data_IF_672522075998
#
_entry.id   IF_672522075998
#
_cell.length_a   1.000
_cell.length_b   1.000
_cell.length_c   1.000
_cell.angle_alpha   90.00
_cell.angle_beta   90.00
_cell.angle_gamma   90.00
#
_symmetry.space_group_name_H-M   'P 1'
#
loop_
_entity.id
_entity.type
_entity.pdbx_description
1 polymer ?
#
# COMPACT_ATOMS: atom_id res chain seq x y z
N UNK A 1 26.28 -60.64 0.00
CA UNK A 1 26.54 -59.26 -0.39
C UNK A 1 24.78 -58.98 -0.75
N UNK A 2 23.59 -58.14 -0.28
CA UNK A 2 22.57 -57.89 -1.10
C UNK A 2 22.12 -56.80 -1.90
N UNK A 3 21.67 -57.35 -2.79
CA UNK A 3 21.39 -56.57 -4.04
C UNK A 3 20.78 -55.00 -3.65
N UNK A 4 21.07 -54.18 -4.33
CA UNK A 4 20.71 -52.41 -3.99
C UNK A 4 18.99 -52.50 -4.71
N UNK A 5 17.95 -51.93 -4.20
CA UNK A 5 17.07 -51.72 -4.59
C UNK A 5 16.67 -50.98 -6.21
N UNK A 6 16.17 -51.88 -7.01
CA UNK A 6 15.88 -50.84 -8.46
C UNK A 6 14.95 -49.41 -8.33
N UNK A 7 15.36 -48.27 -8.35
CA UNK A 7 15.02 -47.17 -8.39
C UNK A 7 14.17 -47.19 -9.72
N UNK A 8 12.28 -47.12 -9.31
CA UNK A 8 11.58 -46.54 -9.89
C UNK A 8 11.81 -45.22 -10.79
N UNK A 9 11.46 -45.07 -11.66
CA UNK A 9 11.17 -43.69 -13.03
C UNK A 9 10.46 -42.57 -11.87
N UNK A 10 10.03 -41.44 -12.11
CA UNK A 10 9.29 -40.85 -11.47
C UNK A 10 7.76 -41.00 -12.45
N UNK A 11 7.36 -40.44 -11.87
CA UNK A 11 5.62 -40.71 -13.10
C UNK A 11 5.76 -39.91 -14.40
N UNK A 12 5.23 -39.94 -15.26
CA UNK A 12 5.54 -38.67 -16.16
C UNK A 12 4.34 -37.59 -16.33
N UNK A 13 5.04 -36.57 -16.32
CA UNK A 13 4.11 -35.23 -15.69
C UNK A 13 2.86 -35.41 -16.10
N UNK A 14 1.94 -35.55 -15.44
CA UNK A 14 0.17 -34.45 -15.43
C UNK A 14 0.64 -33.55 -16.35
N UNK A 15 0.02 -33.34 -17.24
CA UNK A 15 -0.42 -31.87 -17.40
C UNK A 15 -0.78 -31.03 -16.40
N UNK A 16 -0.06 -29.79 -16.08
CA UNK A 16 -0.98 -28.54 -15.22
C UNK A 16 -1.39 -28.07 -15.69
N UNK A 17 -3.48 -28.12 -15.36
CA UNK A 17 -4.43 -27.49 -16.11
C UNK A 17 -4.31 -25.77 -15.95
N UNK A 18 -3.35 -25.95 -17.61
CA UNK A 18 -3.78 -24.11 -18.21
C UNK A 18 -4.76 -23.60 -17.36
N UNK A 19 -4.33 -22.83 -16.37
CA UNK A 19 -5.79 -21.76 -15.76
C UNK A 19 -6.58 -21.07 -16.61
N UNK A 20 -7.95 -21.14 -16.60
CA UNK A 20 -8.76 -20.97 -17.91
C UNK A 20 -8.16 -19.00 -17.92
N UNK A 21 -8.15 -18.80 -18.90
CA UNK A 21 -7.68 -16.90 -18.78
C UNK A 21 -8.74 -16.07 -18.64
N UNK A 22 -8.86 -15.42 -17.45
CA UNK A 22 -9.88 -14.37 -16.99
C UNK A 22 -10.60 -13.79 -18.14
N UNK A 23 -11.91 -14.35 -18.42
CA UNK A 23 -12.55 -13.89 -19.29
C UNK A 23 -12.79 -12.44 -19.54
N UNK A 24 -12.42 -11.64 -20.45
CA UNK A 24 -12.77 -9.94 -20.32
C UNK A 24 -14.39 -9.38 -19.53
N UNK A 25 -15.43 -10.10 -19.80
CA UNK A 25 -16.38 -10.30 -19.17
C UNK A 25 -16.25 -9.92 -17.46
N UNK A 26 -15.62 -10.59 -16.74
CA UNK A 26 -15.74 -10.64 -15.26
C UNK A 26 -14.39 -9.52 -14.32
N UNK A 27 -13.42 -8.95 -15.73
CA UNK A 27 -13.15 -7.84 -15.11
C UNK A 27 -14.24 -6.35 -14.36
N UNK A 28 -13.70 -5.91 -12.94
CA UNK A 28 -14.45 -4.71 -12.99
C UNK A 28 -14.42 -3.84 -13.47
N UNK A 29 -15.47 -2.80 -14.11
CA UNK A 29 -15.57 -1.97 -14.90
C UNK A 29 -17.39 -1.59 -15.76
N UNK A 30 -17.12 -0.45 -16.28
CA UNK A 30 -18.12 -0.26 -17.30
C UNK A 30 -18.27 0.30 -18.46
N UNK A 31 -19.06 -0.43 -19.18
CA UNK A 31 -18.99 0.14 -20.55
C UNK A 31 -19.25 1.31 -21.27
N UNK A 32 -19.04 1.78 -22.58
CA UNK A 32 -19.29 3.16 -22.83
C UNK A 32 -20.78 3.42 -22.46
N UNK A 33 -20.26 5.07 -22.48
CA UNK A 33 -21.54 6.27 -21.64
C UNK A 33 -22.43 6.27 -22.88
N UNK A 34 -23.85 6.23 -22.78
CA UNK A 34 -24.48 6.53 -23.99
C UNK A 34 -24.64 8.06 -23.79
N UNK A 35 -24.63 8.40 -25.48
CA UNK A 35 -24.69 9.60 -26.04
C UNK A 35 -25.88 10.44 -25.98
N UNK A 36 -26.40 11.48 -25.74
CA UNK A 36 -25.09 12.68 -25.52
C UNK A 36 -24.41 12.68 -24.22
N UNK A 37 -23.26 12.69 -24.49
CA UNK A 37 -22.21 12.64 -23.08
C UNK A 37 -22.78 14.16 -22.51
N UNK A 38 -22.20 13.75 -21.08
CA UNK A 38 -22.30 15.16 -20.06
C UNK A 38 -21.33 16.58 -20.52
N UNK A 39 -21.42 17.63 -20.57
CA UNK A 39 -21.08 18.17 -20.84
C UNK A 39 -20.34 18.69 -19.46
N UNK A 40 -19.04 18.04 -19.13
CA UNK A 40 -18.74 17.51 -17.42
C UNK A 40 -16.96 18.09 -18.02
N UNK A 41 -16.21 19.16 -17.54
CA UNK A 41 -14.50 18.55 -17.95
C UNK A 41 -13.66 17.65 -17.19
N UNK A 42 -14.92 17.46 -16.05
CA UNK A 42 -13.73 16.13 -15.25
C UNK A 42 -13.84 15.00 -16.04
N UNK A 43 -14.63 14.75 -17.36
CA UNK A 43 -14.89 13.53 -17.53
C UNK A 43 -14.10 13.49 -19.13
N UNK A 44 -13.38 12.06 -19.47
CA UNK A 44 -12.71 11.78 -20.37
C UNK A 44 -13.27 10.95 -21.58
N UNK A 45 -13.35 11.51 -22.75
CA UNK A 45 -13.88 11.55 -23.92
C UNK A 45 -13.30 10.05 -24.36
N UNK A 46 -12.34 9.91 -24.19
CA UNK A 46 -12.04 8.12 -24.43
C UNK A 46 -12.33 7.17 -23.05
N UNK A 47 -12.98 7.47 -22.33
CA UNK A 47 -13.04 6.43 -21.42
C UNK A 47 -15.04 6.76 -21.52
N UNK A 48 -15.50 7.87 -21.78
CA UNK A 48 -16.60 7.72 -21.80
C UNK A 48 -17.04 6.82 -23.39
N UNK A 49 -16.15 6.66 -24.75
CA UNK A 49 -16.21 6.19 -26.02
C UNK A 49 -16.04 4.46 -25.84
N UNK A 50 -15.40 3.99 -24.78
CA UNK A 50 -15.04 3.07 -24.92
C UNK A 50 -15.06 1.96 -23.64
N UNK A 51 -15.55 2.84 -22.70
CA UNK A 51 -15.72 2.08 -21.25
C UNK A 51 -14.62 2.29 -20.21
N UNK A 52 -14.56 2.38 -19.00
CA UNK A 52 -13.86 2.22 -18.09
C UNK A 52 -13.89 0.89 -17.18
N UNK A 53 -12.53 0.66 -17.33
CA UNK A 53 -11.99 -0.26 -16.75
C UNK A 53 -11.19 -0.19 -15.71
N UNK A 54 -10.78 0.96 -14.95
CA UNK A 54 -9.99 1.21 -14.34
C UNK A 54 -10.24 0.55 -12.95
N UNK A 55 -9.73 0.33 -12.14
CA UNK A 55 -9.78 0.19 -10.56
C UNK A 55 -10.14 1.36 -9.77
N UNK A 56 -11.47 1.44 -9.81
CA UNK A 56 -12.19 3.24 -9.08
C UNK A 56 -13.02 2.70 -8.79
N UNK A 57 -13.66 3.52 -7.63
CA UNK A 57 -14.81 3.08 -7.31
C UNK A 57 -15.96 4.09 -7.68
N UNK A 58 -16.94 3.65 -8.13
CA UNK A 58 -18.39 3.94 -9.38
C UNK A 58 -18.36 5.66 -9.52
N UNK A 59 -18.64 6.45 -8.21
CA UNK A 59 -18.38 7.93 -8.62
C UNK A 59 -17.06 8.84 -10.07
N UNK A 60 -16.02 7.75 -9.78
CA UNK A 60 -15.10 8.09 -10.43
C UNK A 60 -14.69 7.89 -11.72
N UNK A 61 -15.94 7.00 -12.08
CA UNK A 61 -16.09 6.57 -13.58
C UNK A 61 -16.01 7.21 -14.59
N UNK A 62 -15.56 7.43 -15.38
CA UNK A 62 -15.22 8.44 -16.71
C UNK A 62 -14.46 9.37 -16.34
N UNK A 63 -14.09 9.95 -14.81
CA UNK A 63 -13.24 10.76 -14.38
C UNK A 63 -11.79 10.56 -14.83
N UNK A 64 -11.42 11.85 -15.58
CA UNK A 64 -10.12 11.87 -15.95
C UNK A 64 -9.07 11.65 -14.73
N UNK A 65 -7.78 11.34 -14.78
CA UNK A 65 -7.09 10.67 -13.86
C UNK A 65 -6.83 12.56 -12.72
N UNK A 66 -6.47 13.42 -13.32
CA UNK A 66 -6.37 14.57 -12.66
C UNK A 66 -7.82 15.05 -11.67
N UNK A 67 -8.79 15.07 -12.54
CA UNK A 67 -10.34 15.06 -11.98
C UNK A 67 -10.48 14.29 -10.08
N UNK A 68 -10.10 13.20 -10.74
CA UNK A 68 -10.34 11.94 -9.41
C UNK A 68 -9.02 12.85 -8.61
N UNK A 69 -8.10 12.77 -9.17
CA UNK A 69 -7.18 13.16 -7.61
C UNK A 69 -7.02 14.00 -6.93
N UNK A 70 -7.46 15.23 -7.80
CA UNK A 70 -7.75 17.07 -7.04
C UNK A 70 -9.29 16.31 -6.40
N UNK A 71 -10.12 15.81 -6.44
CA UNK A 71 -11.25 15.46 -5.86
C UNK A 71 -10.68 15.35 -4.39
N UNK A 72 -10.37 14.08 -4.66
CA UNK A 72 -9.30 13.04 -3.52
C UNK A 72 -8.69 14.18 -2.28
N UNK A 73 -7.54 15.30 -2.84
CA UNK A 73 -6.89 16.25 -2.31
C UNK A 73 -7.85 17.24 -1.16
N UNK A 74 -8.51 17.09 -1.87
CA UNK A 74 -10.11 17.72 -0.93
C UNK A 74 -10.38 17.35 0.50
N UNK A 75 -10.24 16.28 0.76
CA UNK A 75 -10.37 14.80 1.87
C UNK A 75 -9.37 14.18 2.42
N UNK A 76 -7.86 14.22 1.89
CA UNK A 76 -7.19 13.44 2.22
C UNK A 76 -6.84 13.16 3.52
N UNK A 77 -6.49 12.19 4.45
CA UNK A 77 -5.98 12.04 5.51
C UNK A 77 -4.89 12.94 5.84
N UNK A 78 -4.43 13.63 7.41
CA UNK A 78 -3.33 14.25 7.57
C UNK A 78 -2.24 12.79 8.06
N UNK A 79 -3.04 12.17 7.24
CA UNK A 79 -1.76 10.91 7.30
C UNK A 79 -0.90 10.18 6.03
N UNK A 80 0.27 9.94 6.30
CA UNK A 80 0.98 9.69 5.56
C UNK A 80 1.57 8.37 5.90
N UNK A 81 2.16 7.33 4.72
CA UNK A 81 2.89 6.34 5.08
C UNK A 81 4.54 6.29 4.38
N UNK A 82 5.41 5.80 5.01
CA UNK A 82 6.89 6.01 4.58
C UNK A 82 7.24 4.34 4.82
N UNK A 83 8.17 4.16 3.53
CA UNK A 83 8.48 2.66 3.39
C UNK A 83 10.01 2.92 3.60
N UNK A 84 10.57 2.05 4.31
CA UNK A 84 12.16 1.61 3.36
C UNK A 84 12.49 0.60 2.60
N UNK A 85 13.38 1.21 1.52
CA UNK A 85 13.62 0.15 0.70
C UNK A 85 14.75 0.16 -0.04
N UNK A 86 15.70 -1.06 1.12
CA UNK A 86 16.69 -0.94 0.98
C UNK A 86 17.09 -2.17 0.01
N UNK A 87 16.66 -3.33 -0.10
CA UNK A 87 16.68 -4.96 -0.42
C UNK A 87 15.43 -5.45 -1.29
N UNK A 88 15.01 -3.89 -2.18
CA UNK A 88 14.09 -4.32 -3.20
C UNK A 88 12.63 -5.12 -2.80
N UNK A 89 12.19 -4.12 -1.69
CA UNK A 89 10.66 -4.77 -0.92
C UNK A 89 9.74 -4.76 -1.60
N UNK A 90 9.63 -5.97 -2.01
CA UNK A 90 7.93 -6.64 -2.84
C UNK A 90 6.77 -5.81 -2.22
N UNK A 91 6.86 -5.34 -0.82
CA UNK A 91 5.56 -5.01 -0.26
C UNK A 91 5.34 -3.60 -0.58
N UNK A 92 6.69 -2.92 -1.09
CA UNK A 92 5.95 -1.56 -1.35
C UNK A 92 4.83 -1.22 -1.99
N UNK A 93 4.46 -2.30 -3.34
CA UNK A 93 2.78 -2.22 -3.64
C UNK A 93 1.46 -2.16 -3.03
N UNK A 94 1.52 -3.13 -2.66
CA UNK A 94 0.80 -3.49 -1.17
C UNK A 94 0.43 -2.91 -0.55
N UNK A 95 1.63 -2.33 0.13
CA UNK A 95 1.36 -0.65 1.24
C UNK A 95 0.58 0.52 0.30
N UNK A 96 1.53 1.22 -1.12
CA UNK A 96 0.67 1.98 -1.69
C UNK A 96 -0.32 1.80 -1.69
N UNK A 97 -1.30 0.43 -2.43
CA UNK A 97 -2.76 0.40 -2.49
C UNK A 97 -3.38 0.32 -1.07
N UNK A 98 -2.57 -0.18 -0.08
CA UNK A 98 -3.64 0.39 0.91
C UNK A 98 -4.19 1.72 1.51
N UNK A 99 -3.18 2.27 1.39
CA UNK A 99 -2.60 3.85 1.46
C UNK A 99 -3.28 4.98 0.39
N UNK A 100 -3.81 4.10 -0.70
CA UNK A 100 -4.91 4.61 -1.83
C UNK A 100 -6.23 4.32 -0.92
N UNK A 101 -6.18 3.41 -0.75
CA UNK A 101 -7.74 3.02 0.18
C UNK A 101 -8.08 3.35 1.00
N UNK A 102 -6.97 4.21 1.99
CA UNK A 102 -7.46 5.08 3.19
C UNK A 102 -7.26 6.26 2.89
N UNK A 103 -7.36 6.94 1.55
CA UNK A 103 -6.93 8.36 1.18
C UNK A 103 -6.28 8.78 1.78
N UNK A 104 -4.79 8.25 2.39
CA UNK A 104 -3.45 9.05 2.95
C UNK A 104 -3.26 10.29 2.00
N UNK A 105 -2.29 11.10 3.17
CA UNK A 105 -2.17 12.54 2.49
C UNK A 105 -0.84 12.04 1.70
N UNK A 106 -0.02 10.95 1.94
CA UNK A 106 0.95 11.24 0.75
C UNK A 106 1.44 9.42 1.31
N UNK A 107 2.70 9.09 0.27
CA UNK A 107 3.35 7.96 0.24
C UNK A 107 4.87 8.16 0.39
N UNK A 108 5.92 8.22 1.06
CA UNK A 108 7.55 8.10 0.85
C UNK A 108 8.08 6.63 0.95
N UNK A 109 8.86 6.95 -0.44
CA UNK A 109 9.39 5.52 -0.13
C UNK A 109 11.37 6.27 -0.02
N UNK A 110 12.11 5.78 1.59
CA UNK A 110 12.81 5.58 1.37
C UNK A 110 14.26 5.10 1.43
N UNK A 111 15.41 5.84 0.56
CA UNK A 111 16.41 4.74 0.27
C UNK A 111 16.44 4.77 -1.26
N UNK A 112 16.35 3.27 -2.07
CA UNK A 112 16.20 3.34 -3.25
C UNK A 112 14.84 4.01 -3.91
N UNK A 113 15.07 4.74 -5.14
CA UNK A 113 13.79 5.40 -5.49
C UNK A 113 13.14 4.87 -6.68
N UNK A 114 13.54 3.31 -7.19
CA UNK A 114 12.91 2.04 -7.57
C UNK A 114 12.47 1.24 -6.85
N UNK A 115 10.68 0.65 -7.36
CA UNK A 115 10.40 -0.29 -6.52
C UNK A 115 9.41 -0.80 -7.64
N UNK A 116 9.00 -1.81 -7.18
CA UNK A 116 8.10 -2.95 -7.94
C UNK A 116 6.65 -2.53 -7.93
N UNK A 117 6.29 -1.22 -8.86
CA UNK A 117 4.77 -1.17 -8.98
C UNK A 117 3.43 -1.99 -9.06
N UNK A 118 3.68 -2.76 -9.59
CA UNK A 118 2.95 -4.53 -10.08
C UNK A 118 1.93 -4.65 -8.74
N UNK A 119 2.73 -4.59 -7.70
CA UNK A 119 1.60 -4.50 -6.22
C UNK A 119 0.43 -3.62 -5.82
N UNK A 120 1.04 -2.15 -6.29
CA UNK A 120 0.34 -1.69 -6.35
C UNK A 120 -1.45 -1.17 -7.40
N UNK A 121 -1.15 -2.12 -8.21
CA UNK A 121 -2.69 -2.48 -9.03
C UNK A 121 -2.77 -0.99 -9.70
N UNK A 122 -1.77 -0.06 -10.28
CA UNK A 122 -2.12 1.49 -10.50
C UNK A 122 -2.77 2.20 -10.20
N UNK A 123 -2.87 2.29 -8.77
CA UNK A 123 -3.36 3.55 -7.71
C UNK A 123 -2.02 4.15 -7.58
N UNK A 124 -0.76 3.68 -7.88
CA UNK A 124 0.30 4.84 -7.37
C UNK A 124 -0.27 6.04 -7.77
N UNK A 125 -0.82 6.15 -9.19
CA UNK A 125 -1.04 7.14 -10.15
C UNK A 125 -1.71 8.56 -9.06
N UNK A 126 -3.16 7.62 -8.22
CA UNK A 126 -4.08 8.39 -7.61
C UNK A 126 -3.35 9.28 -6.17
N UNK A 127 -2.00 9.02 -5.71
CA UNK A 127 -1.41 9.04 -4.56
C UNK A 127 -0.43 10.07 -5.03
N UNK A 128 0.25 11.10 -3.82
CA UNK A 128 0.96 11.78 -3.72
C UNK A 128 2.44 10.43 -3.38
N UNK A 129 3.08 10.52 -4.22
CA UNK A 129 4.66 9.80 -3.94
C UNK A 129 5.76 10.63 -3.72
N UNK A 130 6.25 10.85 -2.63
CA UNK A 130 7.44 11.56 -2.35
C UNK A 130 8.70 10.06 -2.02
N UNK A 131 10.04 10.82 -2.60
CA UNK A 131 11.01 10.23 -2.37
C UNK A 131 12.22 11.04 -1.39
N UNK A 132 13.10 10.10 -0.78
CA UNK A 132 13.88 10.28 0.46
C UNK A 132 14.92 9.33 0.34
N UNK A 133 16.47 9.94 0.34
CA UNK A 133 17.15 9.43 0.20
C UNK A 133 17.52 8.45 1.53
N UNK A 134 17.36 9.36 2.69
CA UNK A 134 17.55 8.36 4.07
C UNK A 134 16.74 8.94 4.77
N UNK A 135 16.80 8.27 6.48
CA UNK A 135 16.13 8.39 7.75
C UNK A 135 15.84 10.13 8.02
N UNK A 136 17.09 10.92 7.37
CA UNK A 136 17.73 11.86 7.71
C UNK A 136 16.90 13.09 6.83
N UNK A 137 16.24 13.14 6.10
CA UNK A 137 15.90 13.27 4.55
C UNK A 137 14.30 13.18 5.15
N UNK A 138 13.97 12.01 5.57
CA UNK A 138 12.37 11.75 5.94
C UNK A 138 12.16 12.11 7.57
N UNK A 139 13.02 12.70 8.29
CA UNK A 139 12.57 13.40 9.71
C UNK A 139 12.75 15.02 9.45
N UNK A 140 13.49 15.55 8.46
CA UNK A 140 13.29 16.55 8.17
C UNK A 140 12.34 17.20 7.15
N UNK A 141 11.77 16.23 6.64
CA UNK A 141 10.25 16.47 5.68
C UNK A 141 9.20 16.19 6.94
N UNK A 142 9.41 15.33 7.85
CA UNK A 142 8.39 15.44 8.67
C UNK A 142 8.27 16.56 9.37
N UNK A 143 9.49 17.18 10.36
CA UNK A 143 9.24 18.59 10.91
C UNK A 143 8.95 19.75 10.34
N UNK A 144 9.69 19.19 9.18
CA UNK A 144 9.12 20.76 8.18
C UNK A 144 7.06 20.62 7.97
N UNK A 145 6.44 19.43 7.87
CA UNK A 145 5.08 19.69 7.18
C UNK A 145 4.59 19.47 8.76
N UNK A 146 5.48 18.94 10.21
CA UNK A 146 4.36 18.78 11.34
C UNK A 146 3.96 17.21 11.39
N UNK A 147 4.58 16.61 11.01
CA UNK A 147 4.11 15.27 10.90
C UNK A 147 4.64 14.30 12.17
N UNK A 148 4.14 13.90 12.84
CA UNK A 148 5.13 12.85 13.50
C UNK A 148 5.09 11.52 13.22
N UNK A 149 6.31 10.71 13.32
CA UNK A 149 7.26 9.89 12.83
C UNK A 149 6.67 8.50 13.81
N UNK A 150 5.90 7.87 13.31
CA UNK A 150 5.34 6.24 14.76
C UNK A 150 6.22 5.17 13.21
N UNK A 151 7.23 4.94 14.28
CA UNK A 151 7.52 3.46 13.67
C UNK A 151 6.84 2.20 13.66
N UNK A 152 6.42 1.56 12.80
CA UNK A 152 5.59 0.53 13.31
C UNK A 152 7.03 -1.10 13.36
N UNK A 153 7.23 -1.45 14.09
CA UNK A 153 8.35 -2.63 14.20
C UNK A 153 7.71 -3.46 15.59
N UNK A 154 8.65 -4.50 15.67
CA UNK A 154 8.38 -5.47 16.91
C UNK A 154 9.89 -5.70 17.83
N UNK A 155 10.32 -4.19 17.79
CA UNK A 155 11.77 -4.36 18.56
C UNK A 155 11.58 -4.29 20.02
N UNK A 156 12.51 -4.17 20.68
CA UNK A 156 12.88 -3.65 22.18
C UNK A 156 12.18 -2.30 22.25
N UNK A 157 11.64 -1.85 22.77
CA UNK A 157 11.29 -0.84 23.38
C UNK A 157 10.00 0.26 22.58
N UNK A 158 9.37 -1.02 21.61
CA UNK A 158 7.88 -0.37 21.32
C UNK A 158 6.97 -0.70 22.24
N UNK A 159 6.03 -0.48 21.88
CA UNK A 159 4.81 -0.31 22.58
C UNK A 159 3.66 -0.74 21.63
N UNK A 160 2.91 -1.37 22.47
CA UNK A 160 1.32 -2.25 21.81
C UNK A 160 0.50 -1.29 21.20
N UNK A 161 0.52 -1.47 19.79
CA UNK A 161 -0.72 -0.44 19.19
C UNK A 161 -1.82 -0.87 19.45
N UNK A 162 -2.56 -2.17 19.96
CA UNK A 162 -3.67 -1.93 20.78
C UNK A 162 -4.19 -1.10 21.64
N UNK A 163 -5.25 -0.45 20.77
CA UNK A 163 -6.10 0.55 22.39
C UNK A 163 -5.55 2.03 22.24
N UNK A 164 -4.75 2.08 21.59
CA UNK A 164 -3.19 2.97 21.39
C UNK A 164 -4.26 4.02 20.35
N UNK A 165 -4.74 5.15 20.67
CA UNK A 165 -4.23 6.56 19.90
C UNK A 165 -3.21 7.34 19.28
N UNK A 166 -2.82 6.75 18.33
CA UNK A 166 -2.03 7.36 17.20
C UNK A 166 -2.26 8.89 16.84
N UNK A 167 -1.24 9.54 17.05
CA UNK A 167 -1.38 10.69 16.04
C UNK A 167 -2.04 11.40 15.24
N UNK A 168 -3.16 12.45 15.22
CA UNK A 168 -3.83 12.64 14.12
C UNK A 168 -2.76 12.81 12.64
N UNK A 169 -1.90 14.03 12.84
CA UNK A 169 -1.09 13.94 11.87
C UNK A 169 0.29 13.17 12.25
N UNK A 170 0.56 11.85 11.48
CA UNK A 170 1.43 11.07 11.32
C UNK A 170 1.74 10.59 10.15
N UNK A 171 3.20 10.05 10.08
CA UNK A 171 3.56 9.49 9.12
C UNK A 171 4.22 8.40 9.93
N UNK A 172 3.27 6.95 9.60
CA UNK A 172 3.72 5.70 10.22
C UNK A 172 4.94 5.31 9.00
N UNK A 173 5.95 4.33 9.56
CA UNK A 173 7.22 4.63 9.00
C UNK A 173 7.42 2.43 9.16
N UNK A 174 7.40 2.05 7.41
CA UNK A 174 7.66 0.61 7.86
C UNK A 174 9.06 0.39 7.20
N UNK A 175 9.87 -0.79 8.25
CA UNK A 175 11.30 -0.91 7.96
C UNK A 175 10.58 -1.70 6.47
N UNK A 176 12.32 -2.61 6.32
CA UNK A 176 12.32 -3.58 5.15
C UNK A 176 11.83 -4.68 5.15
N UNK A 177 11.61 -5.75 4.66
CA UNK A 177 11.13 -7.47 4.71
C UNK A 177 12.34 -8.16 5.43
N UNK A 178 12.05 -8.35 6.37
CA UNK A 178 13.53 -9.24 6.99
C UNK A 178 13.96 -8.30 8.45
N UNK A 179 15.05 -7.56 8.79
CA UNK A 179 15.38 -6.75 9.11
C UNK A 179 14.19 -5.97 10.31
N UNK A 180 13.44 -5.42 9.44
CA UNK A 180 12.33 -4.03 9.88
C UNK A 180 13.11 -2.74 9.95
N UNK A 181 12.55 -2.26 10.44
CA UNK A 181 13.18 -0.56 10.96
C UNK A 181 15.03 -1.22 10.90
N UNK A 182 15.57 -0.02 10.29
CA UNK A 182 17.46 0.09 11.08
C UNK A 182 17.36 0.80 11.98
N UNK A 183 18.40 1.20 12.81
CA UNK A 183 18.83 1.63 13.69
C UNK A 183 18.55 3.72 13.46
N UNK A 184 19.08 3.55 12.45
CA UNK A 184 18.67 5.40 11.99
C UNK A 184 17.05 5.57 11.69
N UNK A 185 16.40 4.92 11.35
CA UNK A 185 14.83 5.03 11.26
C UNK A 185 14.45 4.73 12.45
N UNK A 186 14.85 4.37 13.53
CA UNK A 186 14.38 3.62 14.92
C UNK A 186 14.45 5.10 15.45
N UNK A 187 15.80 5.70 15.36
CA UNK A 187 16.24 6.96 15.91
C UNK A 187 14.94 8.46 15.53
N UNK A 188 14.92 8.14 14.29
CA UNK A 188 14.44 9.89 13.74
C UNK A 188 12.47 9.12 14.46
N UNK A 189 12.27 8.53 14.12
CA UNK A 189 10.96 8.22 14.55
C UNK A 189 10.81 8.99 15.66
N UNK A 190 9.75 9.48 16.76
CA UNK A 190 9.28 9.92 17.57
C UNK A 190 8.59 8.70 18.70
N UNK A 191 8.14 7.64 17.93
CA UNK A 191 7.68 6.67 18.73
C UNK A 191 7.35 5.44 17.78
N UNK A 192 7.80 4.05 18.61
CA UNK A 192 7.95 2.78 17.93
C UNK A 192 6.74 2.23 18.32
N UNK A 193 5.55 1.87 17.44
CA UNK A 193 4.24 0.62 17.89
C UNK A 193 4.80 -0.48 17.19
N UNK A 194 4.70 -1.60 18.03
CA UNK A 194 4.25 -3.33 17.82
C UNK A 194 2.87 -3.51 17.60
N UNK A 195 2.47 -4.53 16.80
CA UNK A 195 1.31 -5.00 16.66
C UNK A 195 1.63 -6.61 17.48
N UNK A 196 1.09 -6.84 18.56
CA UNK A 196 0.99 -7.93 19.59
C UNK A 196 0.97 -9.14 18.67
N UNK A 197 1.55 -10.18 18.66
CA UNK A 197 1.80 -11.52 17.79
C UNK A 197 1.79 -12.58 18.83
N UNK A 198 0.72 -13.40 19.08
CA UNK A 198 0.75 -14.89 19.61
C UNK A 198 1.04 -16.05 19.00
N UNK A 199 1.51 -15.81 17.98
CA UNK A 199 1.79 -17.45 17.33
C UNK A 199 3.44 -17.62 17.22
N UNK A 200 4.18 -18.46 15.94
CA UNK A 200 5.64 -18.68 16.23
C UNK A 200 6.18 -18.39 15.11
N UNK A 201 5.50 -16.92 14.53
CA UNK A 201 5.99 -16.25 13.54
C UNK A 201 6.86 -15.05 14.34
N UNK A 202 8.36 -14.72 13.93
CA UNK A 202 8.62 -13.52 14.37
C UNK A 202 8.12 -12.22 13.67
N UNK A 203 7.77 -12.06 12.56
CA UNK A 203 7.10 -10.74 12.04
C UNK A 203 5.64 -10.95 11.23
N UNK A 204 5.01 -9.76 11.34
CA UNK A 204 4.08 -9.61 10.19
C UNK A 204 4.82 -9.64 8.80
N UNK A 205 4.01 -9.61 7.61
CA UNK A 205 4.04 -9.14 6.41
C UNK A 205 4.17 -7.50 6.48
N UNK A 206 5.14 -7.23 5.60
CA UNK A 206 4.83 -5.11 6.35
C UNK A 206 3.15 -4.54 5.07
N UNK A 207 3.53 -5.07 4.44
CA UNK A 207 1.57 -4.76 3.61
C UNK A 207 0.77 -4.64 4.82
N UNK A 208 0.83 -6.02 5.59
CA UNK A 208 -0.19 -6.56 6.56
C UNK A 208 -0.26 -5.63 7.84
N UNK A 209 0.97 -5.12 8.45
CA UNK A 209 1.08 -4.59 9.16
C UNK A 209 0.96 -3.13 9.23
N UNK A 210 1.35 -2.56 7.36
CA UNK A 210 1.24 -1.22 6.92
C UNK A 210 -0.45 -0.86 7.51
N UNK A 211 -1.54 -2.22 6.97
CA UNK A 211 -3.29 -2.01 7.05
C UNK A 211 -3.64 -2.15 8.40
N UNK A 212 -2.91 -3.23 9.31
CA UNK A 212 -3.82 -2.71 10.14
C UNK A 212 -3.05 -1.56 11.17
N UNK A 213 -2.03 -0.88 11.26
CA UNK A 213 -1.26 0.34 11.44
C UNK A 213 -2.28 1.43 10.78
N UNK A 214 -2.66 1.79 9.73
CA UNK A 214 -3.75 2.31 8.88
C UNK A 214 -5.12 2.52 9.44
N UNK A 215 -5.27 1.11 9.64
CA UNK A 215 -7.26 0.69 10.46
C UNK A 215 -7.05 1.50 11.57
N UNK A 216 -5.73 1.60 12.86
CA UNK A 216 -5.98 1.45 13.87
C UNK A 216 -6.35 2.97 14.05
N UNK A 217 -5.08 3.81 13.29
CA UNK A 217 -5.23 5.21 12.72
C UNK A 217 -6.47 5.54 12.54
N UNK A 218 -7.30 5.04 11.27
CA UNK A 218 -8.29 5.46 10.65
C UNK A 218 -10.15 5.25 12.14
N UNK A 219 -9.75 4.29 12.83
CA UNK A 219 -10.55 3.57 13.88
C UNK A 219 -10.61 5.12 14.99
N UNK A 220 -9.27 5.71 14.60
CA UNK A 220 -9.27 6.60 15.89
C UNK A 220 -9.77 7.95 15.64
N UNK A 221 -9.70 8.65 14.25
CA UNK A 221 -9.64 10.21 13.46
C UNK A 221 -10.74 9.95 12.43
N UNK A 222 -11.22 8.94 11.70
CA UNK A 222 -12.21 9.13 11.26
C UNK A 222 -13.37 8.55 11.46
N UNK A 223 -14.72 9.32 11.57
CA UNK A 223 -15.91 8.84 11.94
C UNK A 223 -16.36 7.37 11.46
N UNK A 224 -16.66 6.61 11.68
CA UNK A 224 -17.61 5.22 11.35
C UNK A 224 -18.49 5.41 10.30
N UNK A 225 -18.52 5.15 8.91
CA UNK A 225 -19.21 4.98 8.25
C UNK A 225 -21.18 5.11 8.83
N UNK A 226 -21.56 5.78 8.54
CA UNK A 226 -23.23 5.37 9.74
C UNK A 226 -24.21 4.48 8.60
#
# INVERSE_FOLDING_TARGET
MPRPPVSQPPPAGGDVPEEPGEDAADLPGVGPHPQPWPDDPRLDPQLLAEGDRRNVVDRYRYWRLEAVVADLDTRRAPLHVAIQNFQHDFNIGSVVRTANAFNVGGVHVVGRRRWNRRGAMVTDRYLHLHHHADAEELRAWADRSGHVLVGVDNIPGSVPLEGRRLPERCCLVLGSEGPGLNADMVRACDLVVSITQYGSTRSLNAGAAAAIAMYAWSSSWRPAPG
#
